data_IF_968744837441
#
_entry.id   IF_968744837441
#
_cell.length_a   1.000
_cell.length_b   1.000
_cell.length_c   1.000
_cell.angle_alpha   90.00
_cell.angle_beta   90.00
_cell.angle_gamma   90.00
#
_symmetry.space_group_name_H-M   'P 1'
#
loop_
_entity.id
_entity.type
_entity.pdbx_description
1 polymer ?
#
# COMPACT_ATOMS: atom_id res chain seq x y z
N UNK A 1 -7.07 -25.46 17.28
CA UNK A 1 -6.41 -24.37 16.84
C UNK A 1 -5.73 -23.11 17.39
N UNK A 2 -4.81 -22.44 17.62
CA UNK A 2 -4.28 -21.51 17.93
C UNK A 2 -5.22 -20.42 17.97
N UNK A 3 -5.87 -19.71 18.80
CA UNK A 3 -6.89 -18.35 19.42
C UNK A 3 -6.03 -17.46 18.61
N UNK A 4 -6.55 -16.60 16.96
CA UNK A 4 -5.66 -15.41 16.46
C UNK A 4 -5.76 -13.99 17.27
N UNK A 5 -4.13 -14.05 17.29
CA UNK A 5 -4.11 -12.38 18.32
C UNK A 5 -4.96 -11.29 17.89
N UNK A 6 -4.84 -10.14 18.75
CA UNK A 6 -5.76 -9.06 18.20
C UNK A 6 -5.24 -8.52 17.06
N UNK A 7 -3.50 -8.45 17.40
CA UNK A 7 -2.48 -7.66 16.34
C UNK A 7 -3.12 -8.47 14.73
N UNK A 8 -3.08 -9.80 14.98
CA UNK A 8 -3.19 -10.80 13.36
C UNK A 8 -4.79 -10.54 12.94
N UNK A 9 -5.86 -10.36 13.62
CA UNK A 9 -6.87 -9.97 13.15
C UNK A 9 -7.13 -8.90 12.43
N UNK A 10 -6.31 -7.56 13.23
CA UNK A 10 -6.13 -6.74 12.62
C UNK A 10 -5.59 -6.28 11.34
N UNK A 11 -4.41 -7.14 11.25
CA UNK A 11 -3.89 -7.08 9.60
C UNK A 11 -4.60 -7.78 8.78
N UNK A 12 -5.35 -8.63 9.20
CA UNK A 12 -6.00 -9.68 8.69
C UNK A 12 -7.67 -9.09 7.72
N UNK A 13 -7.80 -8.21 8.52
CA UNK A 13 -8.89 -7.37 8.34
C UNK A 13 -8.24 -6.34 7.22
N UNK A 14 -7.56 -5.98 7.68
CA UNK A 14 -7.17 -4.30 7.27
C UNK A 14 -6.88 -4.90 5.55
N UNK A 15 -6.22 -6.10 5.45
CA UNK A 15 -5.80 -7.00 3.88
C UNK A 15 -7.00 -7.25 3.45
N UNK A 16 -8.37 -7.85 3.67
CA UNK A 16 -9.25 -8.03 2.98
C UNK A 16 -9.75 -6.96 2.73
N UNK A 17 -10.18 -5.57 3.97
CA UNK A 17 -10.18 -4.40 3.16
C UNK A 17 -9.72 -3.84 1.74
N UNK A 18 -8.60 -3.88 1.97
CA UNK A 18 -7.60 -3.33 0.92
C UNK A 18 -8.26 -4.20 -0.42
N UNK A 19 -8.23 -5.74 -0.14
CA UNK A 19 -8.46 -6.63 -1.61
C UNK A 19 -9.39 -6.20 -1.77
N UNK A 20 -11.11 -5.88 -1.15
CA UNK A 20 -12.50 -5.39 -1.40
C UNK A 20 -12.31 -4.16 -2.39
N UNK A 21 -11.40 -3.21 -1.73
CA UNK A 21 -11.34 -1.88 -2.48
C UNK A 21 -10.69 -1.81 -3.36
N UNK A 22 -10.10 -2.83 -3.98
CA UNK A 22 -9.16 -2.93 -4.56
C UNK A 22 -10.08 -3.78 -6.27
N UNK A 23 -11.01 -4.56 -5.77
CA UNK A 23 -11.72 -5.26 -6.85
C UNK A 23 -12.68 -3.91 -6.97
N UNK A 24 -13.14 -3.54 -6.11
CA UNK A 24 -14.39 -1.78 -6.52
C UNK A 24 -13.66 -1.49 -7.65
N UNK A 25 -12.31 -1.27 -6.88
CA UNK A 25 -11.72 -0.01 -7.85
C UNK A 25 -11.17 -0.35 -9.30
N UNK A 26 -10.76 -2.07 -9.31
CA UNK A 26 -10.79 -2.17 -10.40
C UNK A 26 -11.31 -2.09 -11.39
N UNK A 27 -12.71 -1.83 -11.34
CA UNK A 27 -13.83 -1.32 -12.02
C UNK A 27 -13.73 -0.34 -13.32
N UNK A 28 -12.49 0.53 -12.64
CA UNK A 28 -11.87 1.80 -12.94
C UNK A 28 -10.96 1.71 -14.15
N UNK A 29 -10.66 0.40 -13.81
CA UNK A 29 -9.74 -0.11 -14.91
C UNK A 29 -7.98 0.21 -14.18
N UNK A 30 -6.79 -0.07 -14.91
CA UNK A 30 -5.38 0.52 -14.35
C UNK A 30 -5.37 1.51 -13.54
N UNK A 31 -6.07 2.88 -13.84
CA UNK A 31 -6.32 3.71 -13.15
C UNK A 31 -6.40 3.54 -11.42
N UNK A 32 -7.65 3.25 -11.66
CA UNK A 32 -8.37 2.42 -10.28
C UNK A 32 -7.79 2.23 -9.32
N UNK A 33 -6.47 0.42 -9.90
CA UNK A 33 -5.39 -0.02 -9.74
C UNK A 33 -4.22 0.34 -8.89
N UNK A 34 -3.67 1.52 -9.41
CA UNK A 34 -2.79 2.13 -9.30
C UNK A 34 -3.07 3.78 -8.27
N UNK A 35 -4.33 3.95 -8.40
CA UNK A 35 -4.81 4.85 -6.86
C UNK A 35 -4.56 4.04 -5.75
N UNK A 36 -5.15 2.78 -5.75
CA UNK A 36 -5.09 1.73 -4.62
C UNK A 36 -3.60 1.36 -4.15
N UNK A 37 -3.07 1.12 -5.14
CA UNK A 37 -1.92 0.68 -4.61
C UNK A 37 -0.81 2.23 -4.18
N UNK A 38 -1.17 3.34 -4.82
CA UNK A 38 -0.51 4.67 -3.77
C UNK A 38 -0.95 4.43 -2.67
N UNK A 39 -2.51 4.38 -2.19
CA UNK A 39 -2.91 4.17 -0.64
C UNK A 39 -2.15 3.22 -0.35
N UNK A 40 -1.73 1.98 -0.95
CA UNK A 40 -1.39 1.11 0.38
C UNK A 40 0.19 1.59 0.91
N UNK A 41 0.89 1.96 -0.41
CA UNK A 41 2.06 1.96 -0.38
C UNK A 41 2.63 3.41 0.51
N UNK A 42 1.38 4.49 0.85
CA UNK A 42 1.74 5.68 1.34
C UNK A 42 1.41 4.68 2.93
N UNK A 43 0.32 4.19 3.22
CA UNK A 43 -0.02 3.50 4.78
C UNK A 43 0.88 2.81 5.20
N UNK A 44 1.69 1.90 4.25
CA UNK A 44 3.02 1.08 4.82
C UNK A 44 4.28 1.79 5.32
N UNK A 45 4.84 3.18 4.34
CA UNK A 45 5.36 3.94 5.14
C UNK A 45 5.20 4.36 6.31
N UNK A 46 3.83 4.94 6.33
CA UNK A 46 3.42 5.69 7.11
C UNK A 46 3.68 5.08 8.85
N UNK A 47 3.16 3.73 8.90
CA UNK A 47 2.96 2.70 9.53
C UNK A 47 4.56 2.21 9.84
N UNK A 48 5.97 1.77 8.67
CA UNK A 48 7.30 2.07 9.29
C UNK A 48 7.76 2.82 9.74
N UNK A 49 7.86 4.24 9.33
CA UNK A 49 8.29 5.59 9.97
C UNK A 49 7.72 5.52 11.13
N UNK A 50 6.63 5.38 11.96
CA UNK A 50 6.26 5.29 13.14
C UNK A 50 7.01 4.30 14.18
N UNK A 51 7.30 3.10 13.63
CA UNK A 51 8.23 2.22 13.96
C UNK A 51 9.68 2.46 13.97
N UNK A 52 9.93 3.93 13.85
CA UNK A 52 11.43 4.46 13.73
C UNK A 52 12.34 3.78 12.26
N UNK A 53 11.81 3.59 10.91
CA UNK A 53 12.06 3.05 9.66
C UNK A 53 11.97 4.39 8.78
N UNK A 54 12.53 5.37 9.02
CA UNK A 54 11.94 6.67 7.84
C UNK A 54 12.65 6.12 6.33
N UNK A 55 13.48 5.45 6.33
CA UNK A 55 14.15 5.78 5.10
C UNK A 55 13.34 4.63 4.18
N UNK A 56 11.63 4.05 4.50
CA UNK A 56 10.57 3.65 3.62
C UNK A 56 10.27 4.96 2.80
N UNK A 57 10.26 5.92 3.52
CA UNK A 57 10.01 6.84 2.19
C UNK A 57 11.06 7.41 0.87
N UNK A 58 12.08 7.10 1.76
CA UNK A 58 13.05 7.65 0.63
C UNK A 58 12.90 6.26 -0.17
N UNK A 59 12.98 5.19 -0.07
CA UNK A 59 12.09 3.91 -1.07
C UNK A 59 11.12 4.31 -1.89
N UNK A 60 10.19 4.19 -1.26
CA UNK A 60 8.67 4.93 -2.38
C UNK A 60 9.24 6.02 -2.88
N UNK A 61 9.34 7.38 -2.46
CA UNK A 61 9.89 8.50 -3.13
C UNK A 61 11.22 8.00 -5.07
N UNK A 62 12.14 7.00 -4.49
CA UNK A 62 12.94 6.47 -5.60
C UNK A 62 12.14 5.55 -6.77
N UNK A 63 10.96 5.11 -6.32
CA UNK A 63 10.05 4.20 -6.76
C UNK A 63 9.36 4.67 -7.96
N UNK A 64 8.70 5.78 -7.17
CA UNK A 64 7.99 6.94 -8.04
C UNK A 64 8.73 7.63 -8.67
N UNK A 65 9.81 8.05 -8.53
CA UNK A 65 10.86 8.60 -9.59
C UNK A 65 11.31 8.25 -10.80
N UNK A 66 11.41 7.03 -10.64
CA UNK A 66 12.12 5.89 -11.66
C UNK A 66 10.87 5.55 -12.53
N UNK A 67 9.76 5.37 -12.08
CA UNK A 67 8.04 5.51 -12.47
C UNK A 67 7.74 6.95 -13.87
N UNK A 68 8.03 7.79 -13.10
CA UNK A 68 8.12 9.32 -13.68
C UNK A 68 8.86 9.26 -14.85
N UNK A 69 10.65 9.27 -14.70
CA UNK A 69 11.47 9.37 -15.53
C UNK A 69 11.33 8.57 -16.77
N UNK A 70 10.47 7.21 -16.85
CA UNK A 70 10.38 6.46 -18.02
C UNK A 70 9.44 7.30 -18.87
N UNK A 71 8.22 8.18 -18.59
CA UNK A 71 7.74 8.56 -19.57
C UNK A 71 7.49 10.52 -19.68
N UNK A 72 8.37 10.63 -18.36
CA UNK A 72 8.64 12.26 -19.14
C UNK A 72 9.71 12.31 -20.13
N UNK A 73 10.20 11.39 -20.88
CA UNK A 73 11.42 11.44 -21.99
C UNK A 73 11.00 12.02 -23.23
#
# INVERSE_FOLDING_TARGET
>A
MAAQTKAERRAANQRAHFEQRQAERAARGPRGLAESWMERARAIAATRETNGDEDVWNDLARTMATWVSRYEK
#
